data_IF_726049713569
#
_entry.id   IF_726049713569
#
_cell.length_a   1.000
_cell.length_b   1.000
_cell.length_c   1.000
_cell.angle_alpha   90.00
_cell.angle_beta   90.00
_cell.angle_gamma   90.00
#
_symmetry.space_group_name_H-M   'P 1'
#
loop_
_entity.id
_entity.type
_entity.pdbx_description
1 polymer ?
#
# COMPACT_ATOMS: atom_id res chain seq x y z
N UNK A 1 20.23 81.17 -35.34
CA UNK A 1 20.93 82.14 -34.08
C UNK A 1 19.79 82.69 -33.00
N UNK A 2 19.60 82.18 -32.38
CA UNK A 2 18.99 82.70 -30.87
C UNK A 2 18.50 81.52 -29.80
N UNK A 3 19.12 81.43 -28.68
CA UNK A 3 18.68 80.50 -27.76
C UNK A 3 17.43 80.89 -26.63
N UNK A 4 17.03 80.51 -26.41
CA UNK A 4 16.28 80.38 -25.02
C UNK A 4 15.33 78.96 -24.16
N UNK A 5 15.80 78.39 -23.63
CA UNK A 5 14.80 77.62 -22.43
C UNK A 5 14.54 78.58 -21.03
N UNK A 6 13.45 78.35 -20.87
CA UNK A 6 13.13 77.36 -19.84
C UNK A 6 11.65 76.18 -19.86
N UNK A 7 10.97 75.81 -18.76
CA UNK A 7 11.59 75.72 -17.91
C UNK A 7 10.64 74.23 -17.14
N UNK A 8 10.59 73.85 -15.90
CA UNK A 8 10.07 72.71 -15.48
C UNK A 8 8.94 72.55 -14.77
N UNK A 9 8.18 71.35 -14.99
CA UNK A 9 7.28 70.93 -13.79
C UNK A 9 7.48 69.72 -13.81
N UNK A 10 6.93 68.78 -12.94
CA UNK A 10 6.64 67.76 -13.11
C UNK A 10 5.26 67.10 -12.47
N UNK A 11 4.39 66.43 -12.96
CA UNK A 11 3.24 65.23 -12.37
C UNK A 11 3.61 64.25 -12.68
N UNK A 12 2.97 63.46 -11.57
CA UNK A 12 3.32 61.95 -11.67
C UNK A 12 1.59 61.46 -11.91
N UNK A 13 2.29 59.91 -12.66
CA UNK A 13 1.28 59.15 -11.95
C UNK A 13 -0.35 58.83 -12.15
N UNK A 14 -0.74 58.70 -12.95
CA UNK A 14 -1.73 56.97 -12.37
C UNK A 14 -2.36 56.64 -13.08
N UNK A 15 -2.33 55.51 -14.08
CA UNK A 15 -3.06 54.67 -14.83
C UNK A 15 -3.86 53.96 -13.64
N UNK A 16 -5.17 54.34 -14.05
CA UNK A 16 -5.89 53.35 -13.24
C UNK A 16 -6.24 51.94 -13.84
N UNK A 17 -5.70 51.26 -13.32
CA UNK A 17 -6.22 49.46 -13.85
C UNK A 17 -7.71 49.69 -13.33
N UNK A 18 -8.47 48.92 -13.88
CA UNK A 18 -9.51 48.59 -13.60
C UNK A 18 -9.47 46.94 -13.00
N UNK A 19 -10.69 46.99 -11.27
CA UNK A 19 -10.63 46.04 -10.48
C UNK A 19 -11.19 44.50 -11.30
N UNK A 20 -9.73 43.79 -11.17
CA UNK A 20 -10.25 41.74 -11.41
C UNK A 20 -10.84 41.82 -10.73
N UNK A 21 -12.22 41.11 -11.11
CA UNK A 21 -13.04 39.98 -10.21
C UNK A 21 -12.39 39.01 -10.17
N UNK A 22 -12.73 38.43 -8.81
CA UNK A 22 -12.16 37.45 -8.03
C UNK A 22 -12.46 35.51 -8.76
N UNK A 23 -11.98 35.20 -9.74
CA UNK A 23 -12.35 34.16 -10.10
C UNK A 23 -12.70 32.95 -8.78
N UNK A 24 -13.31 32.19 -8.68
CA UNK A 24 -13.51 31.30 -7.85
C UNK A 24 -12.50 30.22 -7.83
N UNK A 25 -11.64 30.52 -7.53
CA UNK A 25 -10.15 28.65 -7.54
C UNK A 25 -11.23 27.66 -6.55
N UNK A 26 -11.56 26.79 -8.14
CA UNK A 26 -11.79 25.73 -7.21
C UNK A 26 -11.58 25.24 -6.23
N UNK A 27 -11.85 24.08 -5.66
CA UNK A 27 -11.32 23.78 -4.46
C UNK A 27 -10.54 22.51 -4.87
N UNK A 28 -9.06 22.64 -4.72
CA UNK A 28 -8.13 21.27 -4.81
C UNK A 28 -8.28 20.26 -3.86
N UNK A 29 -9.65 20.02 -4.13
CA UNK A 29 -9.27 18.54 -3.06
C UNK A 29 -8.27 17.84 -3.29
N UNK A 30 -6.97 17.54 -2.62
CA UNK A 30 -6.02 16.82 -2.61
C UNK A 30 -6.39 15.39 -2.00
N UNK A 31 -6.72 14.93 -3.20
CA UNK A 31 -7.35 13.01 -2.57
C UNK A 31 -5.97 12.93 -1.92
N UNK A 32 -5.73 11.65 -0.77
CA UNK A 32 -5.30 11.25 0.27
C UNK A 32 -4.16 10.25 -0.34
N UNK A 33 -3.43 9.90 0.26
CA UNK A 33 -2.17 8.58 -0.83
C UNK A 33 -2.54 7.70 -1.22
N UNK A 34 -3.20 6.77 -2.12
CA UNK A 34 -3.76 5.72 -2.44
C UNK A 34 -3.45 4.44 -1.31
N UNK A 35 -4.85 4.06 -0.91
CA UNK A 35 -4.67 2.71 -0.04
C UNK A 35 -3.46 2.07 -0.28
N UNK A 36 -2.76 1.21 0.68
CA UNK A 36 -1.66 0.42 0.64
C UNK A 36 -2.76 -0.91 0.16
N UNK A 37 -2.35 -1.68 -0.93
CA UNK A 37 -2.78 -2.70 -1.43
C UNK A 37 -1.65 -3.86 -1.82
N UNK A 38 -2.32 -5.33 -1.77
CA UNK A 38 -1.53 -6.38 -2.11
C UNK A 38 -2.07 -7.44 -3.04
N UNK A 39 -1.69 -8.60 -3.68
CA UNK A 39 -1.81 -9.56 -4.45
C UNK A 39 -1.51 -10.97 -3.80
N UNK A 40 -2.04 -11.73 -3.63
CA UNK A 40 -1.82 -13.08 -3.93
C UNK A 40 -2.18 -14.09 -4.73
N UNK A 41 -0.85 -15.13 -5.28
CA UNK A 41 -1.61 -16.00 -6.46
C UNK A 41 -1.15 -17.32 -5.61
N UNK A 42 -2.23 -18.42 -5.84
CA UNK A 42 -2.58 -19.31 -5.68
C UNK A 42 -3.03 -20.22 -6.99
N UNK A 43 -2.17 -20.78 -7.59
CA UNK A 43 -2.71 -21.61 -8.43
C UNK A 43 -2.82 -20.78 -9.90
N UNK A 44 -4.22 -21.22 -10.56
CA UNK A 44 -4.70 -20.08 -11.03
C UNK A 44 -5.51 -19.04 -10.41
N UNK A 45 -5.79 -19.06 -8.81
CA UNK A 45 -6.26 -17.77 -8.28
C UNK A 45 -5.73 -16.88 -7.87
N UNK A 46 -6.45 -15.63 -8.29
CA UNK A 46 -5.51 -14.52 -7.56
C UNK A 46 -6.30 -13.59 -6.84
N UNK A 47 -6.11 -13.16 -5.91
CA UNK A 47 -6.29 -12.74 -4.54
C UNK A 47 -5.82 -11.07 -4.43
N UNK A 48 -6.78 -10.17 -4.80
CA UNK A 48 -6.47 -8.99 -4.22
C UNK A 48 -7.10 -8.08 -2.80
N UNK A 49 -6.37 -7.09 -2.03
CA UNK A 49 -6.35 -6.73 -1.15
C UNK A 49 -5.96 -5.49 -0.44
N UNK A 50 -6.73 -4.96 -0.19
CA UNK A 50 -6.64 -3.49 0.81
C UNK A 50 -6.00 -3.80 2.16
N UNK A 51 -4.55 -3.34 2.13
CA UNK A 51 -4.11 -3.97 3.45
C UNK A 51 -3.85 -2.62 4.27
N UNK A 52 -3.12 -3.02 5.70
CA UNK A 52 -2.51 -2.10 6.49
C UNK A 52 -1.33 -2.49 6.90
N UNK A 53 -0.31 -1.33 6.71
CA UNK A 53 1.46 -2.22 7.00
C UNK A 53 1.63 -1.52 8.44
N UNK A 54 2.41 -2.06 9.09
CA UNK A 54 2.67 -1.87 10.47
C UNK A 54 4.21 -2.04 10.55
N UNK A 55 5.05 -0.55 11.18
CA UNK A 55 6.59 -0.92 11.37
C UNK A 55 6.49 -1.89 12.68
N UNK A 56 6.82 -2.63 12.94
CA UNK A 56 7.18 -3.89 14.06
C UNK A 56 8.59 -3.18 15.07
N UNK A 57 9.50 -2.32 14.09
CA UNK A 57 10.82 -1.83 14.41
C UNK A 57 11.55 -3.09 14.12
N UNK A 58 13.04 -3.15 14.18
CA UNK A 58 14.22 -4.12 13.42
C UNK A 58 14.16 -4.06 12.27
N UNK A 59 13.25 -3.42 11.18
CA UNK A 59 13.15 -4.00 9.92
C UNK A 59 11.83 -5.11 9.78
N UNK A 60 10.87 -5.27 10.53
CA UNK A 60 9.75 -6.47 10.89
C UNK A 60 8.75 -5.26 10.44
N UNK A 61 7.79 -5.86 9.75
CA UNK A 61 6.54 -5.40 9.21
C UNK A 61 5.35 -6.57 9.09
N UNK A 62 4.38 -6.01 9.92
CA UNK A 62 3.19 -6.54 10.13
C UNK A 62 2.37 -5.97 8.69
N UNK A 63 1.35 -6.81 7.88
CA UNK A 63 0.58 -6.30 6.81
C UNK A 63 -0.49 -7.02 7.58
N UNK A 64 -1.86 -6.51 7.57
CA UNK A 64 -3.23 -6.92 7.66
C UNK A 64 -4.59 -6.50 6.81
N UNK A 65 -4.45 -7.62 5.94
CA UNK A 65 -5.78 -7.25 4.40
C UNK A 65 -6.51 -7.56 4.54
N UNK A 66 -7.65 -7.44 3.62
CA UNK A 66 -9.35 -7.65 3.10
C UNK A 66 -9.47 -7.54 1.88
N UNK A 67 -9.96 -8.61 1.34
CA UNK A 67 -9.97 -8.60 -0.35
C UNK A 67 -11.31 -9.73 0.23
N UNK A 68 -11.62 -10.68 -1.37
CA UNK A 68 -12.61 -11.05 -1.56
C UNK A 68 -11.98 -11.95 -2.70
N UNK A 69 -13.07 -13.31 -2.40
CA UNK A 69 -12.61 -14.71 -2.68
C UNK A 69 -13.23 -14.49 -4.02
N UNK A 70 -12.28 -14.89 -5.57
CA UNK A 70 -12.67 -14.52 -6.63
C UNK A 70 -13.92 -15.51 -7.50
N UNK A 71 -13.88 -16.52 -6.78
CA UNK A 71 -15.26 -17.84 -7.12
C UNK A 71 -16.74 -16.98 -6.47
N UNK A 72 -16.40 -16.91 -5.02
CA UNK A 72 -17.88 -16.64 -4.76
C UNK A 72 -17.95 -15.41 -3.57
N UNK A 73 -17.32 -14.71 -4.02
CA UNK A 73 -16.90 -12.75 -3.46
C UNK A 73 -17.42 -13.48 -1.96
N UNK A 74 -16.70 -14.03 -1.36
CA UNK A 74 -16.88 -14.31 0.16
C UNK A 74 -15.51 -13.59 0.69
N UNK A 75 -15.65 -12.71 2.13
CA UNK A 75 -14.50 -12.35 2.68
C UNK A 75 -13.17 -13.35 2.89
N UNK A 76 -12.12 -12.61 2.41
CA UNK A 76 -10.99 -13.18 2.87
C UNK A 76 -9.76 -12.33 3.50
N UNK A 77 -9.12 -12.44 4.75
CA UNK A 77 -8.54 -11.58 5.63
C UNK A 77 -6.97 -12.29 5.07
N UNK A 78 -6.40 -11.70 5.42
CA UNK A 78 -4.68 -11.57 5.03
C UNK A 78 -3.71 -11.37 6.16
N UNK A 79 -3.31 -12.14 6.59
CA UNK A 79 -2.01 -12.00 7.84
C UNK A 79 -0.69 -12.08 7.07
N UNK A 80 0.44 -11.20 6.68
CA UNK A 80 1.72 -11.63 6.77
C UNK A 80 2.24 -10.74 8.09
N UNK A 81 3.57 -11.71 7.98
CA UNK A 81 4.38 -11.59 9.39
C UNK A 81 6.33 -11.30 8.40
N UNK A 82 6.40 -10.04 8.01
CA UNK A 82 7.83 -9.55 6.77
C UNK A 82 8.50 -9.92 8.18
N UNK A 83 9.08 -10.76 8.85
CA UNK A 83 10.77 -10.67 9.60
C UNK A 83 11.50 -11.58 9.19
N UNK A 84 12.80 -11.08 9.37
CA UNK A 84 13.84 -11.50 9.05
C UNK A 84 14.54 -13.10 9.87
N UNK A 85 13.76 -13.39 10.69
CA UNK A 85 14.16 -14.46 11.32
C UNK A 85 12.79 -15.98 11.06
N UNK A 86 11.56 -15.52 11.34
CA UNK A 86 10.27 -16.30 10.88
C UNK A 86 9.43 -15.78 10.13
N UNK A 87 9.64 -15.28 8.77
CA UNK A 87 8.53 -15.08 7.93
C UNK A 87 7.23 -15.97 7.87
N UNK A 88 6.36 -15.47 7.83
CA UNK A 88 4.99 -16.04 7.60
C UNK A 88 4.03 -15.08 6.86
N UNK A 89 3.24 -16.19 5.97
CA UNK A 89 1.53 -15.52 5.57
C UNK A 89 0.75 -16.79 5.70
N UNK A 90 -0.75 -16.04 5.67
CA UNK A 90 -1.75 -16.57 5.94
C UNK A 90 -2.98 -16.22 5.50
N UNK A 91 -3.59 -16.54 4.49
CA UNK A 91 -5.03 -16.52 3.91
C UNK A 91 -6.16 -17.10 4.97
N UNK A 92 -7.06 -16.20 5.47
CA UNK A 92 -8.31 -17.21 6.32
C UNK A 92 -9.21 -16.56 5.49
N UNK A 93 -10.37 -17.88 4.38
CA UNK A 93 -11.65 -17.65 4.23
C UNK A 93 -12.44 -17.64 4.89
N UNK A 94 -13.47 -16.97 4.92
CA UNK A 94 -15.28 -17.04 5.58
C UNK A 94 -15.56 -18.01 6.04
N UNK A 95 -15.03 -18.92 5.64
CA UNK A 95 -15.96 -20.42 5.72
C UNK A 95 -15.01 -20.78 7.36
N UNK A 96 -13.67 -20.60 7.28
CA UNK A 96 -12.52 -20.81 8.61
C UNK A 96 -11.54 -21.31 7.92
N UNK A 97 -11.21 -21.83 6.38
CA UNK A 97 -10.20 -22.50 6.10
C UNK A 97 -9.06 -21.47 6.12
N UNK A 98 -7.81 -21.90 6.62
CA UNK A 98 -6.88 -21.46 6.17
C UNK A 98 -5.85 -21.63 5.41
N UNK A 99 -5.26 -20.78 4.74
CA UNK A 99 -4.25 -20.99 3.58
C UNK A 99 -3.05 -20.63 4.07
N UNK A 100 -1.98 -21.71 3.81
CA UNK A 100 -0.18 -20.75 4.39
C UNK A 100 0.90 -21.82 3.87
N UNK A 101 1.78 -21.02 4.14
CA UNK A 101 3.20 -21.90 3.60
C UNK A 101 3.16 -23.55 4.21
N UNK A 102 3.84 -24.16 3.37
CA UNK A 102 4.08 -25.68 3.77
C UNK A 102 5.59 -25.77 4.35
N UNK A 103 5.34 -26.18 6.13
CA UNK A 103 6.46 -26.48 6.41
C UNK A 103 7.66 -27.14 5.91
N UNK A 104 7.77 -27.73 5.31
CA UNK A 104 8.55 -28.49 3.76
C UNK A 104 9.17 -27.95 3.46
N UNK A 105 8.77 -26.70 3.15
CA UNK A 105 9.80 -25.31 2.52
C UNK A 105 9.94 -24.46 3.22
N UNK A 106 10.62 -23.25 2.70
CA UNK A 106 11.22 -22.53 3.32
C UNK A 106 10.30 -21.09 2.58
N UNK A 107 9.95 -20.17 3.62
CA UNK A 107 9.52 -18.98 2.88
C UNK A 107 10.36 -17.56 2.94
N UNK A 108 10.81 -17.90 1.29
CA UNK A 108 11.96 -16.63 1.32
C UNK A 108 10.81 -15.22 0.72
N UNK A 109 11.19 -14.47 1.90
CA UNK A 109 10.48 -13.47 1.65
C UNK A 109 11.66 -11.91 1.54
N UNK A 110 11.27 -10.54 0.75
CA UNK A 110 11.85 -9.80 0.14
C UNK A 110 11.54 -8.86 0.51
N UNK A 111 12.12 -7.59 1.18
CA UNK A 111 11.39 -5.93 1.27
C UNK A 111 12.46 -5.05 0.56
N UNK A 112 11.78 -4.72 -0.77
CA UNK A 112 12.43 -3.35 -1.02
C UNK A 112 11.62 -2.38 -2.03
N UNK A 113 11.59 -1.02 -0.95
CA UNK A 113 11.44 0.25 -1.29
C UNK A 113 9.75 0.35 -1.63
N UNK A 114 9.70 -0.39 -0.31
CA UNK A 114 8.47 -0.40 0.10
C UNK A 114 7.77 -1.24 -0.13
N UNK A 115 7.91 -2.04 -1.29
CA UNK A 115 7.39 -3.70 -1.80
C UNK A 115 8.17 -4.49 -1.02
N UNK A 116 7.19 -5.60 -0.24
CA UNK A 116 7.28 -6.92 0.06
C UNK A 116 6.80 -7.81 -1.06
N UNK A 117 7.62 -9.19 -1.29
CA UNK A 117 7.55 -9.57 -2.39
C UNK A 117 8.11 -11.38 -1.67
N UNK A 118 7.45 -12.41 -2.27
CA UNK A 118 7.74 -13.88 -1.75
C UNK A 118 7.04 -14.58 -2.57
N UNK A 119 7.79 -15.56 -3.58
CA UNK A 119 7.51 -16.27 -4.68
C UNK A 119 8.23 -17.82 -4.61
N UNK A 120 7.52 -18.81 -5.79
CA UNK A 120 7.12 -19.94 -5.29
C UNK A 120 6.90 -20.48 -4.08
N UNK A 121 5.67 -19.75 -3.41
CA UNK A 121 5.71 -20.11 -1.96
C UNK A 121 4.64 -21.50 -1.77
N UNK A 122 5.09 -22.61 -1.59
CA UNK A 122 4.32 -23.51 -1.77
C UNK A 122 3.02 -23.44 -0.48
N UNK A 123 1.79 -23.54 -1.23
CA UNK A 123 0.51 -23.05 -0.06
C UNK A 123 0.29 -24.15 -0.10
N UNK A 124 -0.63 -24.72 1.30
CA UNK A 124 -1.65 -25.85 2.21
C UNK A 124 -2.90 -25.37 2.72
N UNK A 125 -3.62 -26.18 2.75
CA UNK A 125 -4.66 -25.65 3.75
C UNK A 125 -4.16 -27.16 4.69
N UNK A 126 -5.66 -27.22 6.20
CA UNK A 126 -5.45 -28.36 7.06
C UNK A 126 -3.95 -28.68 7.50
N UNK A 127 -3.39 -27.90 7.76
CA UNK A 127 -2.03 -27.82 8.46
C UNK A 127 -2.14 -28.37 9.74
N UNK A 128 -1.80 -29.68 9.87
CA UNK A 128 -1.27 -30.10 11.31
C UNK A 128 -0.04 -29.58 12.05
N UNK A 129 0.08 -29.22 12.75
CA UNK A 129 1.73 -28.10 13.62
C UNK A 129 2.33 -29.41 14.78
N UNK A 130 1.52 -30.40 14.68
CA UNK A 130 2.16 -31.38 15.26
C UNK A 130 3.01 -32.76 14.58
N UNK A 131 1.88 -33.06 13.34
CA UNK A 131 2.66 -33.70 12.35
C UNK A 131 3.41 -33.63 11.22
N UNK A 132 3.12 -32.19 10.94
CA UNK A 132 3.08 -31.29 10.00
C UNK A 132 2.13 -31.91 8.22
N UNK A 133 1.29 -32.48 8.62
CA UNK A 133 0.28 -33.02 7.55
C UNK A 133 -0.25 -31.88 7.00
N UNK A 134 -0.42 -32.11 5.73
CA UNK A 134 -1.74 -30.62 4.72
C UNK A 134 -2.13 -31.07 3.93
N UNK A 135 -2.61 -30.19 3.46
CA UNK A 135 -3.27 -31.26 1.89
C UNK A 135 -2.48 -29.41 1.13
N UNK A 136 -1.70 -30.12 -0.13
CA UNK A 136 -1.18 -29.43 -0.97
C UNK A 136 -2.07 -28.57 -1.88
N UNK A 137 -2.51 -27.54 -2.29
CA UNK A 137 -3.18 -26.47 -2.97
C UNK A 137 -2.09 -25.72 -3.93
N UNK A 138 -0.92 -26.14 -3.78
CA UNK A 138 -0.41 -25.16 -5.23
C UNK A 138 0.61 -24.37 -5.12
N UNK A 139 1.42 -24.17 -5.83
CA UNK A 139 2.30 -22.84 -5.92
C UNK A 139 1.82 -21.75 -5.95
N UNK A 140 2.28 -20.76 -5.70
CA UNK A 140 1.94 -19.17 -5.48
C UNK A 140 2.51 -18.12 -5.09
N UNK A 141 2.69 -16.87 -4.94
CA UNK A 141 3.39 -15.58 -4.67
C UNK A 141 2.25 -14.66 -4.16
N UNK A 142 3.39 -13.25 -3.80
CA UNK A 142 2.44 -12.38 -3.00
C UNK A 142 3.22 -11.09 -3.50
N UNK A 143 2.71 -9.98 -3.69
CA UNK A 143 3.78 -8.72 -4.09
C UNK A 143 2.73 -7.81 -3.03
N UNK A 144 3.06 -7.35 -1.99
CA UNK A 144 2.43 -6.18 -1.08
C UNK A 144 2.91 -4.96 -1.46
N UNK A 145 1.97 -3.89 -1.83
CA UNK A 145 3.24 -2.38 -1.57
C UNK A 145 2.19 -1.64 -0.04
N UNK A 146 3.33 -1.26 0.79
CA UNK A 146 3.11 -0.29 1.98
C UNK A 146 3.67 1.06 1.79
N UNK A 147 2.42 1.71 0.91
CA UNK A 147 2.05 3.25 0.74
C UNK A 147 2.18 3.89 2.33
N UNK A 148 1.51 3.79 3.17
CA UNK A 148 1.57 4.32 4.53
C UNK A 148 1.72 2.53 5.44
N UNK A 149 2.72 3.21 6.59
CA UNK A 149 2.83 2.59 7.74
C UNK A 149 2.30 3.05 8.93
N UNK A 150 1.61 2.35 9.44
CA UNK A 150 0.50 3.11 10.82
C UNK A 150 1.96 2.21 12.05
N UNK A 151 1.80 3.02 12.52
CA UNK A 151 2.35 2.63 14.36
C UNK A 151 1.67 2.53 15.32
N UNK A 152 1.37 1.04 15.77
CA UNK A 152 0.98 1.17 17.01
C UNK A 152 1.24 1.38 17.68
N UNK A 153 0.97 2.56 19.02
CA UNK A 153 1.78 3.04 20.15
C UNK A 153 2.16 1.71 21.07
N UNK A 154 3.11 1.10 21.63
CA UNK A 154 2.77 0.47 22.49
C UNK A 154 1.89 0.32 23.43
N UNK A 155 1.50 -1.27 24.13
CA UNK A 155 0.58 -1.01 25.20
C UNK A 155 0.98 -1.28 26.38
#
# INVERSE_FOLDING_TARGET
MSDEAPDETAAATTSVSAPADPTPEAPTTSAGPPPSEGTVEIGDTHYQFTVTCEERGAGDVRVKGTGEDPDSDATVELLLLASLVDPYVGLLLADGTLFEPSLESPLDLYVQDDVIRASAIRFVRDLDLETGTATDIGFGELEIHCYEYSREAPE
#
